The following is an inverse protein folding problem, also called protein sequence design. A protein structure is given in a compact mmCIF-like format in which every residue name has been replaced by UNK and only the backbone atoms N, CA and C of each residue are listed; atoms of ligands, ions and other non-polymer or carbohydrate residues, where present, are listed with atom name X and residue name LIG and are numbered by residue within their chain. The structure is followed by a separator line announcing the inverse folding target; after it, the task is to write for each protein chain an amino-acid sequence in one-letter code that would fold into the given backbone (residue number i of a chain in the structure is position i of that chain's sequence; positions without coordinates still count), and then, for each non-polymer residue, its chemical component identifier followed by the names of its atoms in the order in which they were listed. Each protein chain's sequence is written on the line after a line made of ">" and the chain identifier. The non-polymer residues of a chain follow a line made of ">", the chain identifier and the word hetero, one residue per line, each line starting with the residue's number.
data_IF_524386643028
#
_entry.id   IF_524386643028
#
_cell.length_a   1.000
_cell.length_b   1.000
_cell.length_c   1.000
_cell.angle_alpha   90.00
_cell.angle_beta   90.00
_cell.angle_gamma   90.00
#
_symmetry.space_group_name_H-M   'P 1'
#
loop_
_entity.id
_entity.type
_entity.pdbx_description
1 polymer ?
#
# COMPACT_ATOMS: atom_id res chain seq x y z
N UNK A 1 -33.69 9.11 -5.74
CA UNK A 1 -32.99 9.02 -5.36
C UNK A 1 -31.74 7.52 -6.05
N UNK A 2 -31.11 8.12 -6.59
CA UNK A 2 -30.01 7.31 -7.51
C UNK A 2 -30.25 6.07 -6.17
N UNK A 3 -30.12 5.02 -6.44
CA UNK A 3 -29.95 4.02 -5.61
C UNK A 3 -28.05 3.46 -5.95
N UNK A 4 -27.19 4.22 -4.60
CA UNK A 4 -26.01 4.27 -4.47
C UNK A 4 -25.46 2.78 -4.84
N UNK A 5 -24.48 2.45 -5.75
CA UNK A 5 -24.12 1.28 -5.78
C UNK A 5 -23.50 0.24 -4.89
N UNK A 6 -23.77 0.95 -3.44
CA UNK A 6 -23.36 0.44 -2.08
C UNK A 6 -24.22 -0.93 -1.80
N UNK A 7 -25.48 -1.31 -2.57
CA UNK A 7 -26.31 -2.45 -2.42
C UNK A 7 -25.66 -3.75 -3.27
N UNK A 8 -25.17 -3.92 -3.54
CA UNK A 8 -23.99 -4.76 -4.07
C UNK A 8 -22.63 -5.44 -3.58
N UNK A 9 -22.89 -5.49 -2.30
CA UNK A 9 -21.43 -5.98 -1.20
C UNK A 9 -20.64 -7.37 -2.19
N UNK A 10 -21.26 -8.41 -2.82
CA UNK A 10 -20.53 -8.99 -3.51
C UNK A 10 -19.72 -8.48 -4.44
N UNK A 11 -20.68 -7.82 -5.63
CA UNK A 11 -19.64 -7.70 -6.89
C UNK A 11 -18.69 -6.27 -6.36
N UNK A 12 -18.57 -5.30 -5.61
CA UNK A 12 -17.96 -4.25 -5.14
C UNK A 12 -16.77 -5.04 -4.56
N UNK A 13 -16.94 -6.06 -3.40
CA UNK A 13 -15.52 -6.75 -3.41
C UNK A 13 -14.90 -7.85 -4.66
N UNK A 14 -15.97 -8.43 -5.64
CA UNK A 14 -15.03 -8.85 -6.92
C UNK A 14 -14.64 -7.76 -7.33
N UNK A 15 -14.91 -6.63 -7.67
CA UNK A 15 -14.18 -5.66 -8.55
C UNK A 15 -13.00 -4.93 -7.43
N UNK A 16 -12.53 -4.75 -5.82
CA UNK A 16 -12.07 -4.50 -5.33
C UNK A 16 -10.53 -5.91 -5.35
N UNK A 17 -11.28 -7.03 -6.06
CA UNK A 17 -9.96 -8.00 -5.46
C UNK A 17 -9.42 -7.93 -6.98
N UNK A 18 -10.12 -7.80 -7.98
CA UNK A 18 -8.86 -7.67 -9.31
C UNK A 18 -7.71 -5.98 -8.94
N UNK A 19 -7.97 -5.11 -7.75
CA UNK A 19 -7.27 -4.60 -7.69
C UNK A 19 -6.47 -4.50 -6.68
N UNK A 20 -6.83 -5.63 -5.59
CA UNK A 20 -6.19 -6.58 -4.85
C UNK A 20 -4.94 -7.64 -5.60
N UNK A 21 -5.34 -8.37 -6.57
CA UNK A 21 -4.37 -8.85 -6.99
C UNK A 21 -2.95 -8.11 -7.51
N UNK A 22 -2.67 -7.39 -8.27
CA UNK A 22 -1.46 -6.15 -8.53
C UNK A 22 -1.52 -5.69 -6.68
N UNK A 23 -1.80 -4.97 -6.00
CA UNK A 23 -1.56 -4.67 -4.45
C UNK A 23 -0.45 -6.11 -4.10
N UNK A 24 -1.37 -7.11 -3.90
CA UNK A 24 -0.93 -8.12 -3.25
C UNK A 24 0.40 -8.91 -3.63
N UNK A 25 0.57 -8.57 -5.18
CA UNK A 25 1.53 -8.75 -6.11
C UNK A 25 2.61 -8.04 -5.72
N UNK A 26 2.46 -7.10 -5.04
CA UNK A 26 3.54 -5.55 -5.21
C UNK A 26 3.83 -5.89 -3.64
N UNK A 27 2.94 -6.26 -2.33
CA UNK A 27 3.31 -6.33 -0.99
C UNK A 27 4.39 -7.79 -1.29
N UNK A 28 4.13 -8.81 -1.80
CA UNK A 28 4.78 -10.25 -1.36
C UNK A 28 5.96 -10.29 -2.28
N UNK A 29 6.34 -9.15 -3.58
CA UNK A 29 7.72 -8.98 -4.09
C UNK A 29 8.17 -8.34 -2.86
N UNK A 30 7.96 -7.30 -2.41
CA UNK A 30 8.37 -6.34 -1.13
C UNK A 30 8.77 -7.21 0.43
N UNK A 31 7.80 -8.69 0.78
CA UNK A 31 8.33 -9.01 1.75
C UNK A 31 7.11 -9.02 2.44
N UNK A 32 6.13 -8.57 2.26
CA UNK A 32 4.89 -7.90 3.33
C UNK A 32 3.92 -9.05 2.61
N UNK A 33 3.50 -10.05 3.70
CA UNK A 33 2.59 -11.04 4.02
C UNK A 33 1.45 -10.98 4.10
N UNK A 34 0.74 -11.72 4.24
CA UNK A 34 -0.89 -11.79 4.25
C UNK A 34 -1.20 -10.96 5.88
N UNK A 35 -0.65 -11.74 6.90
CA UNK A 35 -0.69 -11.24 7.95
C UNK A 35 -0.34 -10.03 8.43
N UNK A 36 0.45 -9.63 8.68
CA UNK A 36 1.25 -8.30 8.30
C UNK A 36 0.40 -7.37 7.55
N UNK A 37 0.00 -7.75 6.28
CA UNK A 37 -1.22 -6.83 5.42
C UNK A 37 -2.42 -6.40 6.24
N UNK A 38 -3.03 -7.83 6.44
CA UNK A 38 -4.39 -7.94 7.06
C UNK A 38 -4.20 -7.16 8.93
N UNK A 39 -3.47 -7.23 9.61
CA UNK A 39 -3.24 -6.21 10.35
C UNK A 39 -2.62 -5.00 10.43
N UNK A 40 -2.28 -4.29 9.48
CA UNK A 40 -2.05 -3.14 8.94
C UNK A 40 -3.49 -2.17 8.26
N UNK A 41 -4.45 -3.44 7.71
CA UNK A 41 -5.34 -2.86 7.07
C UNK A 41 -6.66 -2.54 8.66
N UNK A 42 -6.65 -2.85 9.61
CA UNK A 42 -7.40 -3.12 10.64
C UNK A 42 -7.62 -1.62 10.89
N UNK A 43 -6.42 -0.85 11.00
CA UNK A 43 -7.06 0.65 11.74
C UNK A 43 -7.54 1.81 10.59
N UNK A 44 -7.50 0.93 8.91
CA UNK A 44 -8.02 1.57 7.38
C UNK A 44 -9.48 1.22 7.91
N UNK A 45 -9.63 0.28 7.90
CA UNK A 45 -11.42 -0.35 8.22
C UNK A 45 -11.83 0.07 9.72
N UNK A 46 -11.30 0.20 10.39
CA UNK A 46 -12.06 1.38 11.54
C UNK A 46 -12.12 2.70 11.35
N UNK A 47 -11.60 3.11 10.33
CA UNK A 47 -11.63 5.15 10.44
C UNK A 47 -12.58 4.84 8.85
N UNK A 48 -12.85 3.95 8.20
CA UNK A 48 -13.72 4.16 7.30
C UNK A 48 -15.17 3.55 7.93
N UNK A 49 -15.04 2.67 8.75
CA UNK A 49 -16.28 2.91 9.16
C UNK A 49 -16.63 3.81 10.39
N UNK A 50 -15.91 4.36 10.38
CA UNK A 50 -15.91 5.83 11.54
C UNK A 50 -16.41 6.92 10.71
N UNK A 51 -16.07 6.97 9.58
CA UNK A 51 -16.26 8.24 8.92
C UNK A 51 -17.86 7.66 8.15
N UNK A 52 -17.97 6.44 7.64
CA UNK A 52 -19.55 5.97 7.31
C UNK A 52 -20.56 6.19 8.36
N UNK A 53 -20.51 5.92 9.62
CA UNK A 53 -21.03 6.26 10.58
C UNK A 53 -21.42 7.19 10.95
N UNK A 54 -20.61 8.60 10.61
CA UNK A 54 -20.81 9.90 10.60
C UNK A 54 -21.28 10.38 9.55
N UNK A 55 -21.31 9.70 8.05
CA UNK A 55 -22.12 9.94 6.90
C UNK A 55 -23.75 9.74 7.06
N UNK A 56 -23.50 8.96 7.76
CA UNK A 56 -25.28 8.36 8.16
C UNK A 56 -25.70 9.11 9.09
N UNK A 57 -24.96 9.97 9.93
CA UNK A 57 -25.77 10.39 11.50
C UNK A 57 -25.91 9.59 12.54
N UNK A 58 -25.07 8.43 12.64
CA UNK A 58 -25.35 7.33 13.88
C UNK A 58 -24.39 7.50 14.90
N UNK A 59 -24.59 7.11 16.23
CA UNK A 59 -23.26 7.38 16.80
C UNK A 59 -22.40 5.90 16.83
N UNK A 60 -21.08 6.67 16.94
CA UNK A 60 -20.02 5.67 17.03
C UNK A 60 -19.68 4.74 17.67
N UNK A 61 -20.46 4.13 18.51
CA UNK A 61 -21.14 3.23 19.52
C UNK A 61 -19.94 1.87 18.90
N UNK A 62 -19.06 1.59 20.17
CA UNK A 62 -17.77 0.32 19.87
C UNK A 62 -19.06 -1.00 19.11
N UNK A 63 -20.16 -0.76 19.42
CA UNK A 63 -21.02 -2.30 18.61
C UNK A 63 -21.61 -2.10 17.43
N UNK A 64 -22.07 -0.50 16.80
CA UNK A 64 -21.52 -0.09 15.32
C UNK A 64 -20.48 -0.23 15.01
N UNK A 65 -19.63 -0.01 15.41
CA UNK A 65 -17.98 0.34 14.71
C UNK A 65 -17.32 -1.27 14.30
N UNK A 66 -17.78 -1.80 15.46
CA UNK A 66 -17.10 -3.42 15.10
C UNK A 66 -18.62 -4.12 13.86
N UNK A 67 -19.40 -3.66 14.12
CA UNK A 67 -20.69 -4.62 13.32
C UNK A 67 -20.23 -4.09 11.75
N UNK A 68 -19.98 -2.69 11.44
CA UNK A 68 -19.92 -2.22 10.28
C UNK A 68 -18.50 -2.21 9.87
N UNK A 69 -17.20 -2.82 10.58
CA UNK A 69 -15.53 -3.23 10.03
C UNK A 69 -15.50 -4.21 9.82
N UNK A 70 -16.66 -5.42 10.68
CA UNK A 70 -16.41 -6.41 11.05
C UNK A 70 -15.29 -6.64 12.13
N UNK A 71 -14.69 -6.01 12.93
CA UNK A 71 -13.50 -6.11 13.61
C UNK A 71 -13.71 -6.50 14.64
N UNK A 72 -12.99 -6.68 15.78
CA UNK A 72 -13.32 -7.51 16.62
C UNK A 72 -13.34 -6.24 18.25
N UNK A 73 -14.33 -6.11 18.94
CA UNK A 73 -14.45 -4.97 19.83
C UNK A 73 -13.22 -4.87 20.64
N UNK A 74 -12.53 -5.62 20.78
CA UNK A 74 -10.60 -5.19 21.71
C UNK A 74 -10.34 -4.34 20.67
N UNK A 75 -10.04 -4.44 19.65
CA UNK A 75 -9.41 -3.62 18.51
C UNK A 75 -10.31 -2.04 18.59
N UNK A 76 -11.44 -2.44 18.44
CA UNK A 76 -12.16 -1.17 18.25
C UNK A 76 -11.88 -0.39 19.43
N UNK A 77 -11.67 -0.86 20.60
CA UNK A 77 -11.94 -0.29 21.99
C UNK A 77 -10.54 0.59 21.70
N UNK A 78 -9.52 -0.48 21.39
CA UNK A 78 -8.06 0.09 21.66
C UNK A 78 -8.20 1.72 20.52
N UNK A 79 -8.34 1.12 19.31
CA UNK A 79 -8.25 2.36 18.58
C UNK A 79 -9.04 3.55 19.11
N UNK A 80 -10.40 3.27 19.85
CA UNK A 80 -11.20 4.79 20.09
C UNK A 80 -10.47 5.15 21.01
N UNK A 81 -9.92 4.33 22.00
CA UNK A 81 -9.03 5.29 22.65
C UNK A 81 -8.09 5.77 22.97
N UNK A 82 -7.44 5.54 21.78
CA UNK A 82 -6.14 6.18 21.31
C UNK A 82 -6.33 7.53 20.19
N UNK A 83 -7.54 7.27 19.93
CA UNK A 83 -8.03 8.28 18.85
C UNK A 83 -8.66 9.64 20.06
N UNK A 84 -9.18 9.07 20.77
CA UNK A 84 -10.02 9.95 21.78
C UNK A 84 -8.73 10.92 22.53
N UNK A 85 -7.19 10.09 22.54
CA UNK A 85 -6.23 10.75 23.55
C UNK A 85 -5.51 11.88 22.29
N UNK A 86 -6.31 11.67 21.15
CA UNK A 86 -5.17 12.73 19.63
C UNK A 86 -3.86 11.66 19.49
N UNK A 87 -3.31 10.79 20.09
CA UNK A 87 -2.51 9.78 18.94
C UNK A 87 -2.88 9.01 18.00
N UNK A 88 -1.88 8.48 17.03
CA UNK A 88 -2.05 8.05 15.67
C UNK A 88 -2.58 6.84 15.99
N UNK A 89 -3.21 5.92 15.41
CA UNK A 89 -3.75 4.86 15.81
C UNK A 89 -3.02 3.62 15.69
N UNK A 90 -1.75 3.67 15.16
CA UNK A 90 -0.83 3.15 14.72
C UNK A 90 -0.01 2.59 16.38
N UNK A 91 -0.47 3.84 17.42
CA UNK A 91 0.02 3.48 19.21
C UNK A 91 -0.76 2.79 19.59
N UNK A 92 -2.20 2.08 19.09
CA UNK A 92 -2.85 1.01 19.55
C UNK A 92 -2.17 0.38 20.06
N UNK A 93 -1.72 -0.49 21.11
CA UNK A 93 -1.39 -1.91 21.49
C UNK A 93 -2.26 -2.48 21.21
N UNK A 94 -2.26 -3.38 19.48
CA UNK A 94 -2.85 -4.24 19.16
C UNK A 94 -1.67 -5.71 18.32
N UNK A 95 -2.10 -6.45 18.43
CA UNK A 95 -0.64 -7.66 18.00
C UNK A 95 -0.67 -7.40 16.38
N UNK A 96 0.68 -7.06 16.29
CA UNK A 96 1.03 -6.91 14.97
C UNK A 96 1.99 -7.88 14.18
N UNK A 97 1.77 -8.40 13.97
CA UNK A 97 2.74 -9.89 13.34
C UNK A 97 3.46 -9.20 12.19
N UNK A 98 4.80 -8.96 13.08
CA UNK A 98 5.75 -9.10 12.55
C UNK A 98 6.31 -10.51 11.72
N UNK A 99 6.77 -10.30 10.31
CA UNK A 99 7.20 -11.62 9.56
C UNK A 99 8.45 -12.47 10.09
N UNK A 100 8.37 -14.06 10.11
CA UNK A 100 9.05 -14.33 10.55
C UNK A 100 10.67 -14.07 9.92
N UNK A 101 11.14 -13.61 9.18
CA UNK A 101 12.24 -13.34 8.41
C UNK A 101 12.20 -12.25 8.88
N UNK A 102 11.84 -11.31 9.09
CA UNK A 102 12.25 -9.59 9.77
C UNK A 102 12.16 -9.90 11.05
N UNK A 103 11.87 -10.92 12.18
CA UNK A 103 12.37 -10.59 13.10
C UNK A 103 13.19 -11.78 13.72
N UNK A 104 13.54 -12.91 12.75
CA UNK A 104 15.42 -13.07 12.75
C UNK A 104 16.20 -12.59 11.95
N UNK A 105 16.11 -11.41 11.52
CA UNK A 105 16.78 -10.26 11.22
C UNK A 105 16.90 -9.04 12.14
N UNK A 106 16.25 -8.89 13.31
CA UNK A 106 15.88 -8.45 14.22
C UNK A 106 16.47 -8.60 15.13
N UNK A 107 16.45 -10.17 15.55
CA UNK A 107 16.97 -10.67 16.66
C UNK A 107 18.51 -10.62 16.37
N UNK A 108 18.97 -10.93 15.26
CA UNK A 108 20.25 -10.78 14.66
C UNK A 108 20.95 -9.87 14.80
N UNK A 109 20.23 -8.60 14.44
CA UNK A 109 21.31 -7.36 14.94
C UNK A 109 21.57 -6.73 16.70
N UNK A 110 19.83 -7.35 17.21
CA UNK A 110 20.25 -6.79 18.51
C UNK A 110 20.97 -7.64 19.65
N UNK A 111 21.15 -8.92 19.14
CA UNK A 111 22.09 -9.44 19.96
C UNK A 111 23.54 -9.18 19.49
N UNK A 112 24.01 -8.49 18.19
CA UNK A 112 25.26 -8.63 18.07
C UNK A 112 26.28 -9.44 16.93
N UNK A 113 24.84 -10.58 16.82
CA UNK A 113 26.20 -11.87 16.44
C UNK A 113 26.82 -11.53 15.22
N UNK A 114 27.37 -12.20 14.78
CA UNK A 114 28.47 -11.98 13.53
C UNK A 114 28.17 -11.65 12.14
N UNK A 115 28.24 -10.58 11.37
CA UNK A 115 27.71 -10.69 10.28
C UNK A 115 27.59 -11.52 9.12
N UNK A 116 28.88 -12.81 9.76
CA UNK A 116 28.37 -13.66 8.99
C UNK A 116 28.18 -15.06 9.63
N UNK A 117 27.49 -16.30 9.71
CA UNK A 117 26.77 -16.89 10.22
C UNK A 117 27.32 -18.67 9.59
N UNK A 118 27.49 -19.69 10.05
CA UNK A 118 26.95 -20.72 9.21
C UNK A 118 25.65 -21.51 9.35
N UNK A 119 24.82 -21.97 8.50
CA UNK A 119 24.09 -22.64 8.19
C UNK A 119 23.42 -23.57 9.44
N UNK A 120 24.42 -24.25 10.16
CA UNK A 120 24.77 -25.23 10.98
C UNK A 120 25.84 -25.30 11.66
N UNK A 121 25.93 -25.42 13.23
CA UNK A 121 27.16 -25.41 13.92
C UNK A 121 26.71 -26.05 15.08
N UNK A 122 27.16 -26.92 15.73
CA UNK A 122 27.76 -27.82 16.99
C UNK A 122 27.51 -26.75 17.81
N UNK A 123 27.37 -25.30 17.83
CA UNK A 123 27.38 -24.27 18.92
C UNK A 123 26.21 -23.26 18.73
N UNK A 124 25.60 -22.67 19.30
CA UNK A 124 24.33 -21.81 19.25
C UNK A 124 24.94 -20.80 18.18
N UNK A 125 26.06 -20.25 17.87
CA UNK A 125 26.35 -19.32 16.49
C UNK A 125 25.89 -20.25 15.15
N UNK A 126 24.81 -20.56 15.02
CA UNK A 126 24.20 -20.81 13.79
C UNK A 126 23.12 -19.77 13.03
N UNK A 127 22.61 -20.05 12.20
CA UNK A 127 21.63 -18.95 11.67
C UNK A 127 20.00 -20.28 11.77
N UNK A 128 20.32 -21.47 11.61
CA UNK A 128 19.66 -22.42 12.43
C UNK A 128 18.85 -22.21 13.68
N UNK A 129 19.77 -21.93 14.61
CA UNK A 129 19.69 -21.60 15.76
C UNK A 129 19.05 -20.17 15.98
N UNK A 130 19.08 -19.50 15.59
CA UNK A 130 18.44 -18.00 15.36
C UNK A 130 17.10 -18.14 14.90
N UNK A 131 16.89 -19.04 13.82
CA UNK A 131 15.34 -19.01 13.21
C UNK A 131 14.43 -19.84 14.58
N UNK A 132 15.29 -20.62 15.23
CA UNK A 132 14.44 -21.80 15.87
C UNK A 132 14.37 -20.68 17.29
N UNK A 133 14.91 -20.13 17.59
CA UNK A 133 14.54 -18.77 18.43
C UNK A 133 13.73 -17.68 18.48
N UNK A 134 13.33 -17.96 17.04
CA UNK A 134 12.02 -17.17 16.52
C UNK A 134 10.84 -17.59 16.45
N UNK A 135 10.84 -19.04 15.53
CA UNK A 135 9.50 -19.99 15.34
C UNK A 135 10.02 -21.18 15.69
N UNK A 136 9.31 -21.70 15.90
CA UNK A 136 9.05 -23.26 15.94
C UNK A 136 9.03 -24.19 14.90
N UNK A 137 7.97 -23.55 14.25
CA UNK A 137 6.92 -23.56 13.35
C UNK A 137 7.43 -23.80 11.47
N UNK A 138 8.52 -22.55 11.39
CA UNK A 138 8.92 -22.19 10.16
C UNK A 138 10.05 -23.12 9.98
N UNK A 139 10.55 -23.91 8.77
CA UNK A 139 11.58 -24.73 8.52
C UNK A 139 12.84 -23.39 8.30
N UNK A 140 13.97 -23.34 9.22
CA UNK A 140 15.09 -22.65 8.69
C UNK A 140 15.46 -22.44 7.18
N UNK A 141 15.69 -23.35 6.55
CA UNK A 141 15.69 -22.99 5.03
C UNK A 141 15.04 -22.28 4.36
N UNK A 142 13.60 -22.49 4.78
CA UNK A 142 12.89 -21.91 3.96
C UNK A 142 12.95 -20.10 4.27
N UNK A 143 13.08 -19.68 5.52
CA UNK A 143 13.14 -18.75 5.85
C UNK A 143 14.94 -18.01 5.23
N UNK A 144 15.61 -18.54 5.24
CA UNK A 144 16.61 -18.61 4.25
C UNK A 144 16.79 -18.08 2.71
N UNK A 145 15.95 -18.75 2.54
CA UNK A 145 15.41 -18.90 0.86
C UNK A 145 14.48 -17.42 0.85
N UNK A 146 14.03 -16.65 1.53
CA UNK A 146 12.88 -16.02 1.74
C UNK A 146 13.52 -14.70 1.49
N UNK A 147 15.01 -14.80 2.56
CA UNK A 147 16.03 -13.50 3.27
C UNK A 147 17.16 -13.71 1.82
N UNK A 148 17.47 -14.78 1.01
CA UNK A 148 18.08 -14.53 -0.01
C UNK A 148 17.15 -14.28 -1.46
N UNK A 149 15.84 -14.10 -1.21
CA UNK A 149 15.41 -13.78 -1.90
C UNK A 149 14.77 -12.27 -2.52
N UNK A 150 14.41 -11.61 -0.70
CA UNK A 150 14.67 -10.23 -0.54
C UNK A 150 15.94 -9.57 -1.19
N UNK A 151 17.02 -10.49 -1.00
CA UNK A 151 18.42 -9.70 -1.06
C UNK A 151 18.98 -9.05 0.75
N UNK A 152 18.32 -9.54 1.71
CA UNK A 152 18.81 -9.63 2.88
C UNK A 152 19.95 -10.05 3.67
N UNK A 153 20.00 -11.24 2.82
CA UNK A 153 21.43 -11.79 3.14
C UNK A 153 22.39 -12.23 1.57
N UNK A 154 23.42 -13.37 2.08
CA UNK A 154 23.59 -14.06 0.41
C UNK A 154 24.32 -14.90 1.17
N UNK A 155 24.42 -16.10 0.27
CA UNK A 155 24.85 -17.40 1.11
C UNK A 155 26.26 -17.78 -0.06
N UNK A 156 27.59 -17.24 0.67
CA UNK A 156 28.94 -17.65 0.23
C UNK A 156 29.28 -18.78 0.69
N UNK A 157 30.35 -20.03 0.52
CA UNK A 157 31.30 -20.68 1.12
C UNK A 157 30.46 -21.16 2.26
N UNK A 158 29.26 -21.99 2.22
CA UNK A 158 28.22 -22.20 3.01
C UNK A 158 28.17 -21.65 4.66
N UNK A 159 28.57 -20.02 4.52
CA UNK A 159 28.18 -19.29 5.14
C UNK A 159 26.89 -17.93 4.76
N UNK A 160 26.33 -17.56 5.41
CA UNK A 160 25.20 -16.68 5.23
C UNK A 160 25.48 -15.17 5.88
N UNK A 161 25.82 -14.43 5.22
CA UNK A 161 26.07 -13.33 5.28
C UNK A 161 25.02 -12.24 5.00
N UNK A 162 24.95 -11.43 6.27
CA UNK A 162 24.48 -10.00 6.11
C UNK A 162 24.48 -9.30 5.11
N UNK A 163 23.64 -8.65 4.51
CA UNK A 163 24.09 -7.44 3.91
C UNK A 163 23.64 -6.24 4.36
N UNK A 164 24.46 -5.45 4.84
CA UNK A 164 24.84 -4.22 5.62
C UNK A 164 24.60 -3.39 4.35
N UNK A 165 23.84 -2.14 4.59
CA UNK A 165 23.59 -1.19 3.37
C UNK A 165 22.09 -1.45 2.41
N UNK A 166 21.76 -2.76 1.83
CA UNK A 166 20.77 -2.74 1.02
C UNK A 166 19.67 -2.75 1.44
N UNK A 167 19.71 -2.19 2.91
CA UNK A 167 18.23 -1.69 3.41
C UNK A 167 18.32 0.08 3.05
N UNK A 168 19.21 0.26 2.81
CA UNK A 168 19.29 2.00 1.96
C UNK A 168 18.11 1.48 1.25
N UNK A 169 17.02 2.32 1.18
CA UNK A 169 16.10 2.10 -0.25
C UNK A 169 16.86 2.86 -1.43
N UNK A 170 17.02 2.77 -2.69
CA UNK A 170 17.10 3.53 -3.26
C UNK A 170 16.42 4.78 -3.36
N UNK A 171 16.94 5.79 -3.74
CA UNK A 171 15.74 7.03 -3.67
C UNK A 171 14.86 7.13 -5.12
N UNK A 172 15.76 6.76 -6.05
CA UNK A 172 15.23 7.04 -7.62
C UNK A 172 13.87 5.55 -7.49
N UNK A 173 13.67 4.65 -7.07
CA UNK A 173 13.01 3.72 -6.55
C UNK A 173 11.92 4.12 -6.37
N UNK A 174 11.93 4.65 -4.67
CA UNK A 174 11.28 5.38 -3.63
C UNK A 174 10.59 6.61 -4.28
N UNK A 175 11.05 7.25 -5.34
CA UNK A 175 10.21 8.69 -6.13
C UNK A 175 9.33 7.84 -7.12
N UNK A 176 10.18 7.13 -7.88
CA UNK A 176 8.92 6.04 -8.33
C UNK A 176 7.74 5.68 -7.77
N UNK A 177 7.70 5.22 -6.55
CA UNK A 177 6.58 4.29 -5.90
C UNK A 177 5.49 5.60 -5.00
N UNK A 178 6.54 6.39 -4.95
CA UNK A 178 5.53 7.53 -4.58
C UNK A 178 4.96 8.17 -5.83
N UNK A 179 5.33 8.07 -6.81
CA UNK A 179 4.75 9.18 -7.74
C UNK A 179 3.27 8.15 -8.25
N UNK A 180 3.83 6.78 -8.32
CA UNK A 180 2.44 5.87 -8.74
C UNK A 180 1.56 5.93 -7.91
N UNK A 181 1.76 5.52 -6.11
CA UNK A 181 0.91 6.07 -5.16
C UNK A 181 -0.29 7.22 -5.10
N UNK A 182 0.81 8.04 -5.02
CA UNK A 182 -0.46 9.39 -5.73
C UNK A 182 -1.47 9.40 -6.74
N UNK A 183 -0.39 9.01 -7.98
CA UNK A 183 -1.72 8.51 -9.36
C UNK A 183 -2.78 7.97 -8.74
N UNK A 184 -2.48 6.70 -8.67
CA UNK A 184 -3.22 5.52 -7.79
C UNK A 184 -4.44 6.12 -6.54
N UNK A 185 -3.65 7.28 -5.98
CA UNK A 185 -4.72 7.51 -4.87
C UNK A 185 -5.59 8.50 -5.46
N UNK A 186 -5.53 9.35 -5.91
CA UNK A 186 -5.95 9.97 -7.28
C UNK A 186 -6.78 10.08 -7.78
N UNK A 187 -6.40 8.79 -9.01
CA UNK A 187 -8.12 8.18 -9.55
C UNK A 187 -8.59 7.53 -8.87
N UNK A 188 -8.56 6.50 -7.83
CA UNK A 188 -9.21 6.12 -6.55
C UNK A 188 -9.91 7.17 -5.87
N UNK A 189 -9.48 8.14 -5.63
CA UNK A 189 -10.55 9.17 -5.55
C UNK A 189 -12.12 9.71 -5.93
N UNK A 190 -11.56 9.95 -7.45
CA UNK A 190 -12.11 10.38 -8.31
C UNK A 190 -13.44 9.29 -8.96
N UNK A 191 -12.68 8.16 -9.08
CA UNK A 191 -13.86 7.05 -9.38
C UNK A 191 -14.64 6.71 -7.85
N UNK A 192 -14.20 6.67 -6.97
CA UNK A 192 -14.71 6.42 -6.08
C UNK A 192 -15.77 7.90 -5.14
N UNK A 193 -15.34 9.18 -5.53
CA UNK A 193 -16.81 10.22 -5.50
C UNK A 193 -17.68 10.30 -6.54
N UNK A 194 -17.53 10.11 -7.84
CA UNK A 194 -18.02 9.67 -8.88
C UNK A 194 -19.10 8.10 -8.60
N UNK A 195 -18.83 7.10 -8.05
CA UNK A 195 -19.73 6.51 -7.82
C UNK A 195 -20.60 6.42 -6.43
N UNK A 196 -19.68 7.66 -5.08
CA UNK A 196 -20.40 7.25 -3.79
C UNK A 196 -21.09 8.69 -3.73
N UNK A 197 -20.64 9.87 -4.95
CA UNK A 197 -21.49 11.38 -4.30
C UNK A 197 -21.93 11.80 -6.15
N UNK A 198 -23.11 10.91 -6.93
CA UNK A 198 -23.63 10.43 -7.99
C UNK A 198 -24.40 12.48 -8.28
N UNK A 199 -24.92 13.00 -7.10
CA UNK A 199 -25.35 14.09 -7.05
C UNK A 199 -24.45 15.58 -6.86
N UNK A 200 -23.03 15.19 -7.05
CA UNK A 200 -22.21 15.88 -7.10
C UNK A 200 -21.83 16.23 -8.69
N UNK A 201 -20.66 17.57 -8.98
CA UNK A 201 -19.85 17.08 -9.88
C UNK A 201 -19.23 15.92 -10.30
N UNK A 202 -19.40 15.34 -11.75
CA UNK A 202 -18.47 14.30 -11.63
C UNK A 202 -17.01 14.69 -11.95
N UNK A 203 -16.43 14.34 -11.59
CA UNK A 203 -14.52 14.05 -11.94
C UNK A 203 -14.37 13.22 -13.13
N UNK A 204 -13.46 13.32 -14.22
CA UNK A 204 -13.15 13.31 -15.50
C UNK A 204 -12.56 11.73 -15.03
N UNK A 205 -13.21 10.86 -15.04
CA UNK A 205 -12.62 9.40 -15.30
C UNK A 205 -13.04 8.53 -16.67
N UNK A 206 -12.18 8.87 -17.38
CA UNK A 206 -12.33 8.25 -18.66
C UNK A 206 -11.35 7.71 -19.49
N UNK A 207 -11.34 7.14 -20.45
CA UNK A 207 -9.77 6.06 -20.90
C UNK A 207 -10.42 5.73 -22.15
N UNK A 208 -9.17 6.11 -23.03
CA UNK A 208 -9.70 5.69 -24.69
C UNK A 208 -8.95 4.20 -24.95
N UNK A 209 -9.99 3.33 -25.33
CA UNK A 209 -10.21 1.82 -25.53
C UNK A 209 -9.93 1.55 -27.22
N UNK A 210 -8.66 0.62 -27.72
CA UNK A 210 -8.73 0.40 -28.60
C UNK A 210 -8.30 -1.41 -28.85
N UNK A 211 -9.34 -2.25 -29.53
CA UNK A 211 -8.65 -3.67 -29.42
C UNK A 211 -8.78 -4.25 -30.84
N UNK A 212 -8.13 -5.34 -31.00
CA UNK A 212 -7.54 -6.16 -32.45
C UNK A 212 -6.64 -5.21 -33.07
N UNK A 213 -5.32 -4.92 -32.36
CA UNK A 213 -4.27 -4.01 -32.76
C UNK A 213 -3.22 -5.15 -32.91
N UNK A 214 -2.63 -4.43 -34.11
CA UNK A 214 -1.19 -4.65 -34.12
C UNK A 214 -0.32 -4.23 -33.50
N UNK A 215 0.83 -5.21 -33.52
CA UNK A 215 2.11 -4.55 -32.60
C UNK A 215 2.83 -3.01 -33.11
N UNK A 216 2.57 -2.54 -34.53
CA UNK A 216 2.93 -1.48 -35.24
C UNK A 216 2.02 -0.48 -34.68
N UNK A 217 0.67 -0.49 -35.04
CA UNK A 217 -0.58 -0.15 -33.78
C UNK A 217 -0.07 0.42 -32.46
N UNK A 218 0.23 -0.27 -32.01
CA UNK A 218 0.46 -0.17 -30.57
C UNK A 218 1.86 1.00 -30.67
N UNK A 219 2.72 0.36 -31.25
CA UNK A 219 3.84 1.59 -31.14
C UNK A 219 3.39 3.45 -31.71
N UNK A 220 2.47 3.02 -32.75
CA UNK A 220 2.38 4.28 -33.46
C UNK A 220 1.31 5.05 -32.16
N UNK A 221 0.59 4.27 -31.57
CA UNK A 221 -0.52 5.02 -30.37
C UNK A 221 0.52 5.51 -29.38
N UNK A 222 1.53 4.62 -29.02
CA UNK A 222 2.32 5.37 -27.89
C UNK A 222 3.50 6.23 -27.70
N UNK A 223 3.94 6.41 -29.32
CA UNK A 223 4.65 7.70 -30.02
C UNK A 223 3.53 8.97 -29.85
N UNK A 224 2.33 8.76 -30.23
CA UNK A 224 1.37 9.96 -30.26
C UNK A 224 0.79 10.32 -28.94
N UNK A 225 0.43 9.25 -28.16
CA UNK A 225 0.22 9.53 -26.62
C UNK A 225 0.84 10.43 -25.93
N UNK A 226 2.66 9.70 -26.33
CA UNK A 226 3.14 10.59 -25.44
C UNK A 226 3.65 12.42 -26.10
N UNK A 227 3.70 12.40 -27.65
CA UNK A 227 3.53 14.06 -28.10
C UNK A 227 1.87 14.70 -27.51
N UNK A 228 1.17 13.93 -27.43
CA UNK A 228 -0.17 14.69 -27.14
C UNK A 228 -0.20 15.08 -25.65
N UNK A 229 0.60 14.15 -24.91
CA UNK A 229 0.21 14.24 -23.09
C UNK A 229 1.58 15.44 -23.43
N UNK A 230 2.35 15.88 -23.75
CA UNK A 230 3.82 16.31 -23.47
C UNK A 230 3.16 18.02 -24.16
N UNK A 231 2.08 18.26 -25.34
CA UNK A 231 1.33 19.35 -25.19
C UNK A 231 0.43 19.89 -24.38
N UNK A 232 -0.40 18.61 -23.61
CA UNK A 232 -1.61 19.41 -22.45
C UNK A 232 -1.05 19.12 -21.53
N UNK A 233 -0.09 18.73 -21.17
CA UNK A 233 0.81 18.56 -20.03
C UNK A 233 1.02 19.75 -19.72
N UNK A 234 2.10 20.42 -20.48
CA UNK A 234 3.13 21.90 -20.39
C UNK A 234 1.59 23.15 -20.45
N UNK A 235 0.36 23.05 -21.59
CA UNK A 235 -0.60 24.06 -21.17
C UNK A 235 -1.35 23.81 -19.57
N UNK A 236 -1.39 23.00 -18.99
CA UNK A 236 -2.27 22.71 -17.91
C UNK A 236 -1.01 23.08 -16.96
N UNK A 237 0.53 22.96 -16.62
CA UNK A 237 1.05 22.87 -16.10
C UNK A 237 1.14 24.82 -16.12
N UNK A 238 1.29 25.43 -17.40
CA UNK A 238 1.48 26.96 -16.91
C UNK A 238 0.24 27.20 -16.42
N UNK A 239 -1.15 27.03 -16.48
CA UNK A 239 -2.50 27.32 -15.83
C UNK A 239 -2.34 27.19 -14.48
N UNK A 240 -1.91 26.04 -14.35
CA UNK A 240 -1.79 25.66 -12.60
C UNK A 240 -0.82 26.46 -12.11
N UNK A 241 0.03 26.75 -12.75
CA UNK A 241 1.15 27.60 -11.73
C UNK A 241 0.63 29.28 -11.68
N UNK A 242 0.23 29.36 -12.63
CA UNK A 242 -0.39 30.75 -13.01
C UNK A 242 -1.23 31.16 -11.88
N UNK A 243 -2.72 30.07 -11.71
CA UNK A 243 -3.48 30.11 -10.44
C UNK A 243 -2.82 29.54 -9.05
N UNK A 244 -1.86 29.48 -8.80
CA UNK A 244 -1.26 28.70 -7.62
C UNK A 244 -0.66 30.17 -7.42
N UNK A 245 -0.06 31.36 -8.17
CA UNK A 245 0.44 32.17 -7.84
C UNK A 245 -0.88 33.43 -7.32
N UNK A 246 -1.86 33.54 -8.46
CA UNK A 246 -3.15 34.32 -7.48
C UNK A 246 -3.76 33.80 -6.60
N UNK A 247 -3.55 32.29 -6.23
CA UNK A 247 -4.29 32.06 -4.73
C UNK A 247 -3.35 32.24 -4.06
N UNK A 248 -1.58 32.36 -3.88
CA UNK A 248 -0.91 32.49 -2.66
C UNK A 248 -0.99 33.61 -1.47
N UNK A 249 -1.31 33.05 -0.28
CA UNK A 249 -1.56 33.79 0.91
C UNK A 249 -3.12 33.97 0.68
N UNK A 250 -3.84 33.03 0.58
CA UNK A 250 -5.58 33.23 0.52
C UNK A 250 -5.75 32.30 1.35
N UNK A 251 -6.82 32.57 2.21
CA UNK A 251 -6.64 31.65 3.46
C UNK A 251 -7.43 30.51 2.93
N UNK A 252 -8.57 30.83 1.73
CA UNK A 252 -9.17 29.21 1.10
C UNK A 252 -8.33 28.79 0.37
N UNK A 253 -6.95 29.11 0.06
CA UNK A 253 -6.65 28.18 -1.15
C UNK A 253 -5.50 26.69 -0.39
N UNK A 254 -7.16 25.83 -0.28
CA UNK A 254 -6.23 25.17 0.48
C UNK A 254 -7.20 23.91 -0.56
N UNK A 255 -7.46 23.86 -1.83
CA UNK A 255 -7.38 22.97 -2.93
C UNK A 255 -6.27 22.46 -3.40
N UNK A 256 -6.10 21.15 -3.83
CA UNK A 256 -5.01 20.08 -4.62
C UNK A 256 -5.46 20.11 -5.70
N UNK A 257 -4.87 20.04 -7.05
CA UNK A 257 -5.47 19.79 -8.37
C UNK A 257 -4.31 18.49 -8.82
N UNK A 258 -5.04 17.43 -9.57
CA UNK A 258 -3.96 16.37 -9.73
C UNK A 258 -4.60 16.39 -11.25
N UNK A 259 -3.97 16.43 -12.19
CA UNK A 259 -4.28 15.09 -13.27
C UNK A 259 -2.80 14.62 -14.27
N UNK A 260 -3.69 13.33 -14.55
CA UNK A 260 -2.44 12.22 -15.05
C UNK A 260 -3.46 11.61 -16.24
N UNK A 261 -2.46 11.44 -17.01
CA UNK A 261 -2.81 10.15 -18.03
C UNK A 261 -1.60 8.72 -18.07
N UNK A 262 -2.72 7.65 -17.89
CA UNK A 262 -2.04 6.42 -17.62
C UNK A 262 -1.95 5.43 -19.14
N UNK A 263 -1.09 4.89 -19.29
CA UNK A 263 -0.96 3.74 -20.52
C UNK A 263 -0.79 2.85 -20.09
N UNK A 264 -1.72 1.58 -20.73
CA UNK A 264 -1.35 0.42 -20.16
C UNK A 264 -1.63 -0.39 -21.27
N UNK A 265 -0.80 -1.48 -22.33
CA UNK A 265 -0.74 -2.33 -23.12
C UNK A 265 -0.77 -3.72 -22.48
N UNK A 266 -1.91 -4.40 -22.38
CA UNK A 266 -1.53 -5.95 -22.15
C UNK A 266 -1.69 -6.92 -23.52
N UNK A 267 -0.55 -7.85 -23.69
CA UNK A 267 -0.92 -8.93 -24.88
C UNK A 267 -1.78 -9.84 -24.60
#
# INVERSE_FOLDING_TARGET
>A
MSKLPTNDAEFNLQQVLVLMNYLSQWLIRSGVGYTEFTAALKPIFYQQAMEELQRIDQKTTISALSLLSGLHRKDVTAYKEVAAAGMALTEATVSEPVSVPSRVIGLWIAEGWKESLPFHSETENSFEHLVKRVSTERHPRSVLNELLRLGVVLEENEHILLQKGQFIPDPSLQEARKILTNNLQSHMAAGLHNLFQPDQISYLEQAICADELTEESINILHDQSLKLWQQYSLQLLKLASERCALDEGKADANKSFRFGVYQHDSE
#
